data_IF_193974041364
#
_entry.id   IF_193974041364
#
_cell.length_a   1.000
_cell.length_b   1.000
_cell.length_c   1.000
_cell.angle_alpha   90.00
_cell.angle_beta   90.00
_cell.angle_gamma   90.00
#
_symmetry.space_group_name_H-M   'P 1'
#
loop_
_entity.id
_entity.type
_entity.pdbx_description
1 polymer ?
#
# COMPACT_ATOMS: atom_id res chain seq x y z
N UNK A 1 18.50 3.78 52.86
CA UNK A 1 19.49 3.80 52.98
C UNK A 1 20.06 2.75 52.04
N UNK A 2 19.87 2.90 50.99
CA UNK A 2 20.82 2.02 49.63
C UNK A 2 20.07 3.30 48.54
N UNK A 3 22.01 3.57 48.71
CA UNK A 3 22.15 4.60 46.99
C UNK A 3 22.22 4.07 46.22
N UNK A 4 21.25 4.90 44.60
CA UNK A 4 20.96 4.82 43.64
C UNK A 4 22.60 4.72 42.79
N UNK A 5 23.45 3.70 42.00
CA UNK A 5 24.68 3.84 41.68
C UNK A 5 24.34 5.38 39.99
N UNK A 6 25.01 5.81 40.31
CA UNK A 6 25.73 6.76 39.29
C UNK A 6 26.62 6.87 38.02
N UNK A 7 26.55 5.10 37.18
CA UNK A 7 27.92 5.03 36.62
C UNK A 7 26.76 4.21 34.95
N UNK A 8 26.66 5.30 34.29
CA UNK A 8 26.68 5.37 33.05
C UNK A 8 25.99 6.16 32.05
N UNK A 9 25.89 7.37 32.36
CA UNK A 9 25.43 8.54 31.12
C UNK A 9 26.43 7.73 29.87
N UNK A 10 26.34 7.17 29.10
CA UNK A 10 26.78 7.17 27.83
C UNK A 10 26.03 8.16 27.26
N UNK A 11 26.85 9.59 26.90
CA UNK A 11 26.79 10.36 25.74
C UNK A 11 27.33 9.64 24.67
N UNK A 12 26.47 9.32 23.52
CA UNK A 12 26.66 8.67 21.72
C UNK A 12 27.21 10.47 21.64
N UNK A 13 28.25 10.31 21.40
CA UNK A 13 29.34 11.20 21.00
C UNK A 13 29.30 10.85 19.40
N UNK A 14 28.81 12.09 18.78
CA UNK A 14 28.30 12.39 17.87
C UNK A 14 29.45 12.45 16.73
N UNK A 15 30.50 11.59 16.47
CA UNK A 15 31.48 12.32 15.67
C UNK A 15 31.06 12.70 14.39
N UNK A 16 31.80 14.09 14.49
CA UNK A 16 31.59 14.60 12.84
C UNK A 16 32.79 13.55 12.06
N UNK A 17 32.36 13.54 11.16
CA UNK A 17 32.66 13.03 9.78
C UNK A 17 31.86 12.08 9.25
N UNK A 18 30.53 12.15 9.17
CA UNK A 18 29.84 11.71 8.16
C UNK A 18 29.49 12.81 6.93
N UNK A 19 29.95 12.83 5.81
CA UNK A 19 29.57 13.50 4.64
C UNK A 19 28.13 13.32 4.39
N UNK A 20 27.18 14.09 4.67
CA UNK A 20 25.54 14.08 4.25
C UNK A 20 25.59 13.34 3.51
N UNK A 21 24.95 12.22 3.28
CA UNK A 21 25.02 11.87 1.91
C UNK A 21 24.25 12.57 0.60
N UNK A 22 24.79 12.59 -0.39
CA UNK A 22 24.27 12.96 -1.57
C UNK A 22 23.11 12.97 -2.14
N UNK A 23 22.36 13.94 -2.07
CA UNK A 23 20.63 14.00 -2.09
C UNK A 23 19.85 12.74 -3.00
N UNK A 24 19.58 12.40 -1.93
CA UNK A 24 18.91 11.05 -1.93
C UNK A 24 17.82 10.96 -3.08
N UNK A 25 17.82 10.18 -4.28
CA UNK A 25 17.10 9.74 -5.36
C UNK A 25 16.00 9.94 -5.08
N UNK A 26 15.31 10.96 -5.97
CA UNK A 26 13.77 10.94 -6.20
C UNK A 26 13.60 9.42 -6.64
N UNK A 27 11.92 8.78 -6.46
CA UNK A 27 11.54 7.99 -7.03
C UNK A 27 11.61 7.62 -8.71
N UNK A 28 11.53 8.73 -9.23
CA UNK A 28 11.20 9.30 -10.55
C UNK A 28 13.19 9.08 -11.56
N UNK A 29 13.83 9.36 -10.14
CA UNK A 29 15.18 9.53 -11.14
C UNK A 29 15.74 8.07 -10.94
N UNK A 30 15.55 7.62 -9.96
CA UNK A 30 15.84 5.85 -9.78
C UNK A 30 14.94 4.93 -10.80
N UNK A 31 13.96 5.00 -11.21
CA UNK A 31 13.26 4.37 -12.29
C UNK A 31 13.77 5.30 -13.75
N UNK A 32 13.95 5.84 -13.69
CA UNK A 32 14.84 6.74 -15.22
C UNK A 32 16.00 5.84 -15.18
N UNK A 33 16.65 6.07 -14.65
CA UNK A 33 18.27 5.87 -14.54
C UNK A 33 18.25 4.04 -14.79
N UNK A 34 17.76 3.64 -13.99
CA UNK A 34 17.13 1.64 -14.04
C UNK A 34 17.06 1.64 -15.89
N UNK A 35 15.77 2.20 -15.95
CA UNK A 35 15.19 1.97 -17.64
C UNK A 35 16.58 2.71 -18.95
N UNK A 36 17.64 3.46 -18.41
CA UNK A 36 18.35 4.08 -18.72
C UNK A 36 19.50 2.91 -18.98
N UNK A 37 19.70 2.18 -18.17
CA UNK A 37 20.37 0.99 -17.60
C UNK A 37 21.57 1.48 -16.78
N UNK A 38 21.83 2.14 -16.28
CA UNK A 38 22.69 3.23 -15.48
C UNK A 38 22.31 2.50 -13.86
N UNK A 39 22.89 2.06 -13.15
CA UNK A 39 23.38 2.15 -11.29
C UNK A 39 22.85 3.20 -10.81
N UNK A 40 21.42 2.75 -10.26
CA UNK A 40 20.49 4.08 -9.42
C UNK A 40 20.77 3.15 -8.05
N UNK A 41 20.81 4.84 -7.40
CA UNK A 41 20.89 4.58 -5.68
C UNK A 41 20.67 3.04 -4.91
N UNK A 42 19.10 2.46 -5.49
CA UNK A 42 19.14 0.97 -4.84
C UNK A 42 18.26 0.45 -6.17
N UNK A 43 17.33 -0.65 -5.77
CA UNK A 43 17.13 -1.09 -7.00
C UNK A 43 15.36 -0.72 -6.97
N UNK A 44 15.12 -0.07 -8.07
CA UNK A 44 13.18 0.64 -8.25
C UNK A 44 12.46 -0.74 -7.47
N UNK A 45 11.21 -0.16 -6.89
CA UNK A 45 10.47 -0.89 -6.23
C UNK A 45 9.06 -0.57 -6.59
N UNK A 46 7.93 -1.55 -6.92
CA UNK A 46 6.77 -1.28 -7.10
C UNK A 46 6.25 -2.29 -6.38
N UNK A 47 4.52 -1.78 -6.30
CA UNK A 47 3.93 -2.44 -5.45
C UNK A 47 2.04 -1.78 -5.84
N UNK A 48 1.93 -2.38 -6.61
CA UNK A 48 0.62 -1.92 -7.50
C UNK A 48 0.70 -0.73 -8.08
N UNK A 49 1.46 -0.61 -9.15
CA UNK A 49 1.53 0.41 -10.45
C UNK A 49 0.71 -0.52 -11.70
N UNK A 50 0.62 -1.66 -11.39
CA UNK A 50 -0.41 -2.40 -12.35
C UNK A 50 -1.10 -4.02 -11.20
N UNK A 51 -2.50 -4.31 -12.04
CA UNK A 51 -2.78 -5.28 -11.23
C UNK A 51 -1.74 -6.35 -10.96
N UNK A 52 -1.47 -6.87 -12.11
CA UNK A 52 -0.11 -7.88 -11.95
C UNK A 52 1.00 -7.64 -10.61
N UNK A 53 1.09 -6.17 -10.22
CA UNK A 53 2.13 -5.80 -9.41
C UNK A 53 1.14 -6.10 -7.77
N UNK A 54 0.33 -6.11 -8.06
CA UNK A 54 -0.73 -5.52 -6.83
C UNK A 54 -0.88 -6.88 -5.08
N UNK A 55 -1.53 -5.85 -4.05
CA UNK A 55 -1.79 -7.36 -3.03
C UNK A 55 -2.87 -7.00 -3.02
N UNK A 56 -3.75 -8.25 -2.68
CA UNK A 56 -4.81 -8.90 -2.76
C UNK A 56 -5.26 -8.30 -1.08
N UNK A 57 -6.49 -7.78 -1.59
CA UNK A 57 -7.35 -7.01 0.44
C UNK A 57 -6.99 -7.68 1.26
N UNK A 58 -6.94 -8.94 1.08
CA UNK A 58 -7.01 -9.96 2.64
C UNK A 58 -5.75 -9.58 2.81
N UNK A 59 -4.78 -10.03 2.18
CA UNK A 59 -3.29 -9.95 2.45
C UNK A 59 -2.90 -8.27 3.04
N UNK A 60 -3.45 -7.18 2.20
CA UNK A 60 -3.68 -6.06 2.13
C UNK A 60 -3.92 -5.90 4.28
N UNK A 61 -5.12 -6.08 4.53
CA UNK A 61 -5.64 -5.87 5.30
C UNK A 61 -4.71 -6.54 6.85
N UNK A 62 -4.02 -7.71 6.76
CA UNK A 62 -2.93 -8.38 7.48
C UNK A 62 -1.63 -7.59 7.45
N UNK A 63 -1.60 -6.87 6.42
CA UNK A 63 -0.04 -6.16 6.18
C UNK A 63 -0.13 -5.09 7.04
N UNK A 64 -1.55 -4.56 7.03
CA UNK A 64 -1.84 -3.48 7.80
C UNK A 64 -2.37 -3.69 9.43
N UNK A 65 -2.78 -4.76 9.71
CA UNK A 65 -2.55 -5.25 11.36
C UNK A 65 -1.03 -5.38 11.69
N UNK A 66 -0.79 -5.96 10.56
CA UNK A 66 1.17 -6.51 11.32
C UNK A 66 1.58 -4.61 11.36
N UNK A 67 1.55 -3.85 10.12
CA UNK A 67 2.23 -2.74 11.14
C UNK A 67 1.17 -1.78 11.90
N UNK A 68 0.42 -1.89 12.76
CA UNK A 68 -0.50 -1.71 13.76
C UNK A 68 -1.30 -0.46 13.09
N UNK A 69 -1.50 -0.47 11.85
CA UNK A 69 -1.95 0.71 10.95
C UNK A 69 -3.57 0.35 11.14
N UNK A 70 -3.89 0.94 12.00
CA UNK A 70 -5.88 1.63 12.30
C UNK A 70 -6.45 2.58 11.55
N UNK A 71 -5.79 3.40 10.88
CA UNK A 71 -6.46 4.12 9.93
C UNK A 71 -6.96 3.91 8.49
N UNK A 72 -7.59 4.59 8.02
CA UNK A 72 -7.60 4.51 6.51
C UNK A 72 -8.29 3.39 6.01
N UNK A 73 -8.85 2.86 5.06
CA UNK A 73 -9.63 1.67 4.55
C UNK A 73 -9.22 1.22 3.48
N UNK A 74 -9.24 -0.02 3.35
CA UNK A 74 -8.60 -1.00 2.45
C UNK A 74 -9.65 -0.74 0.97
N UNK A 75 -9.16 -0.60 -0.22
CA UNK A 75 -10.06 -0.27 -1.54
C UNK A 75 -9.62 -1.03 -2.35
N UNK A 76 -10.82 -2.48 -2.77
CA UNK A 76 -10.03 -2.84 -3.60
C UNK A 76 -10.78 -1.96 -5.06
N UNK A 77 -9.54 -1.87 -6.12
CA UNK A 77 -9.93 -1.04 -7.29
C UNK A 77 -9.94 -2.26 -8.43
N UNK A 78 -9.10 -3.81 -7.94
CA UNK A 78 -9.48 -4.54 -9.23
C UNK A 78 -10.19 -5.33 -8.43
N UNK A 79 -11.67 -5.46 -9.16
CA UNK A 79 -12.69 -6.19 -7.72
C UNK A 79 -12.81 -7.88 -8.39
N UNK A 80 -12.50 -8.31 -9.69
CA UNK A 80 -11.99 -9.23 -10.14
C UNK A 80 -10.94 -9.92 -9.84
N UNK A 81 -9.63 -9.51 -9.50
CA UNK A 81 -8.73 -9.97 -8.68
C UNK A 81 -8.46 -10.03 -7.04
N UNK A 82 -9.80 -9.09 -6.89
CA UNK A 82 -10.06 -8.78 -5.38
C UNK A 82 -8.46 -7.86 -4.71
N UNK A 83 -7.98 -6.77 -5.62
CA UNK A 83 -6.35 -6.12 -5.23
C UNK A 83 -6.76 -5.19 -4.06
N UNK A 84 -6.03 -4.72 -3.51
CA UNK A 84 -6.27 -3.36 -2.71
C UNK A 84 -4.91 -2.36 -3.68
N UNK A 85 -5.62 -1.15 -3.30
CA UNK A 85 -5.01 0.20 -3.95
C UNK A 85 -4.45 0.79 -2.58
N UNK A 86 -3.08 0.45 -2.08
CA UNK A 86 -2.62 0.40 -1.08
C UNK A 86 -2.66 2.03 -0.81
N UNK A 87 -2.70 2.42 0.48
CA UNK A 87 -2.50 3.90 1.55
C UNK A 87 -1.07 4.36 0.73
N UNK A 88 -0.84 5.77 1.10
CA UNK A 88 0.30 6.25 0.44
C UNK A 88 1.49 6.16 1.47
N UNK A 89 0.65 6.56 2.83
CA UNK A 89 1.56 6.17 4.04
C UNK A 89 2.30 4.64 4.06
N UNK A 90 1.81 3.62 3.69
CA UNK A 90 2.28 2.07 2.86
C UNK A 90 3.31 2.21 2.18
N UNK A 91 2.91 3.17 0.90
CA UNK A 91 3.81 3.06 -0.49
C UNK A 91 4.87 3.66 0.16
N UNK A 92 4.97 4.49 0.90
CA UNK A 92 6.20 5.86 1.48
C UNK A 92 7.04 4.77 2.05
N UNK A 93 6.39 4.24 3.19
CA UNK A 93 7.13 3.25 4.24
C UNK A 93 7.75 2.06 3.59
N UNK A 94 7.55 1.27 2.29
CA UNK A 94 7.72 0.64 1.52
C UNK A 94 9.00 1.39 0.45
N UNK A 95 8.56 2.29 0.33
CA UNK A 95 9.71 3.10 -0.45
C UNK A 95 9.49 2.32 -1.63
N UNK A 96 8.07 2.35 -2.64
CA UNK A 96 7.66 2.50 -3.47
C UNK A 96 7.58 3.04 -4.56
N UNK A 97 8.52 3.34 -5.63
CA UNK A 97 8.49 3.72 -6.86
C UNK A 97 7.69 5.12 -7.79
N UNK A 98 6.78 3.68 -7.68
CA UNK A 98 5.39 4.29 -8.76
C UNK A 98 4.39 4.18 -8.60
N UNK A 99 3.24 4.52 -8.92
CA UNK A 99 1.95 4.70 -8.80
C UNK A 99 0.75 4.33 -9.98
N UNK A 100 -0.10 3.41 -10.13
CA UNK A 100 -1.27 3.02 -10.90
C UNK A 100 -1.87 4.72 -11.52
N UNK A 101 -1.70 4.99 -12.50
CA UNK A 101 -2.25 6.23 -13.12
C UNK A 101 -4.02 5.98 -12.72
N UNK A 102 -4.97 4.60 -12.77
CA UNK A 102 -5.70 4.32 -12.62
C UNK A 102 -6.59 4.80 -11.37
N UNK A 103 -5.67 4.67 -9.89
CA UNK A 103 -6.27 5.55 -9.16
C UNK A 103 -6.56 7.22 -9.26
N UNK A 104 -6.89 7.51 -10.10
CA UNK A 104 -7.68 9.00 -10.56
C UNK A 104 -8.90 8.80 -10.74
N UNK A 105 -9.51 7.32 -11.25
CA UNK A 105 -10.48 6.88 -11.72
C UNK A 105 -11.97 7.33 -10.38
N UNK A 106 -11.64 6.76 -9.02
CA UNK A 106 -12.14 6.33 -7.93
C UNK A 106 -11.46 6.96 -6.56
N UNK A 107 -11.92 8.39 -6.48
CA UNK A 107 -11.33 9.25 -5.44
C UNK A 107 -12.15 10.31 -4.41
N UNK A 108 -13.48 10.25 -4.90
CA UNK A 108 -14.24 10.69 -4.19
C UNK A 108 -14.71 9.88 -2.72
N UNK A 109 -14.68 9.99 -1.80
CA UNK A 109 -15.41 9.06 -0.57
C UNK A 109 -17.00 8.45 -1.37
N UNK A 110 -17.53 9.03 -1.69
CA UNK A 110 -18.93 8.32 -2.94
C UNK A 110 -18.66 7.65 -3.88
N UNK A 111 -17.38 7.43 -4.41
CA UNK A 111 -16.88 6.21 -5.36
C UNK A 111 -16.86 5.07 -4.58
N UNK A 112 -16.66 4.66 -3.40
CA UNK A 112 -16.60 3.58 -2.62
C UNK A 112 -17.90 3.41 -1.57
N UNK A 113 -17.75 2.22 -1.57
CA UNK A 113 -19.39 1.39 -0.82
C UNK A 113 -18.24 0.31 0.21
N UNK A 114 -18.88 0.22 1.48
CA UNK A 114 -18.69 -1.19 2.00
C UNK A 114 -18.73 -2.20 1.85
N UNK A 115 -18.22 -2.75 1.85
CA UNK A 115 -18.02 -4.73 2.07
C UNK A 115 -17.42 -5.38 2.96
N UNK A 116 -17.76 -6.75 3.49
CA UNK A 116 -17.36 -7.62 3.99
C UNK A 116 -16.85 -8.34 2.84
N UNK A 117 -15.09 -8.87 3.04
CA UNK A 117 -14.45 -9.77 2.15
C UNK A 117 -14.75 -10.83 2.39
N UNK A 118 -14.61 -12.39 1.65
CA UNK A 118 -14.80 -13.59 1.81
C UNK A 118 -14.23 -14.01 3.71
N UNK A 119 -12.90 -13.41 3.90
CA UNK A 119 -12.48 -13.56 5.14
C UNK A 119 -13.02 -13.07 6.45
N UNK A 120 -14.36 -12.42 6.21
CA UNK A 120 -14.64 -11.37 6.97
C UNK A 120 -13.73 -10.34 7.60
N UNK A 121 -12.63 -9.92 6.63
CA UNK A 121 -12.16 -8.51 6.72
C UNK A 121 -13.07 -7.74 6.17
N UNK A 122 -13.14 -6.05 6.90
CA UNK A 122 -13.90 -5.23 6.52
C UNK A 122 -13.34 -4.35 4.88
N UNK A 123 -13.64 -3.92 3.75
CA UNK A 123 -13.07 -3.51 2.57
C UNK A 123 -14.03 -2.00 2.00
N UNK A 124 -13.31 -1.58 1.34
CA UNK A 124 -14.31 -0.89 -0.01
C UNK A 124 -14.09 -1.46 -1.33
N UNK A 125 -15.49 -1.05 -2.42
CA UNK A 125 -15.87 -1.75 -3.10
C UNK A 125 -16.17 -0.71 -4.22
N UNK A 126 -15.69 -0.17 -5.37
CA UNK A 126 -16.38 0.95 -6.35
C UNK A 126 -17.84 1.02 -6.30
N UNK A 127 -18.16 2.18 -5.58
CA UNK A 127 -20.09 2.19 -5.80
C UNK A 127 -20.46 1.48 -7.23
N UNK A 128 -19.99 1.61 -8.49
CA UNK A 128 -20.37 0.72 -9.15
C UNK A 128 -20.60 -0.66 -9.57
N UNK A 129 -19.59 -1.41 -8.15
CA UNK A 129 -19.44 -2.68 -8.47
C UNK A 129 -20.88 -3.60 -7.78
N UNK A 130 -21.73 -3.92 -8.68
CA UNK A 130 -23.35 -4.68 -7.52
C UNK A 130 -22.89 -5.79 -7.64
N UNK A 131 -22.35 -6.79 -7.30
CA UNK A 131 -22.23 -8.40 -6.95
C UNK A 131 -23.54 -8.76 -6.34
N UNK A 132 -24.30 -10.13 -7.22
CA UNK A 132 -25.08 -10.72 -7.15
C UNK A 132 -24.96 -11.82 -6.01
N UNK A 133 -25.09 -12.24 -4.97
CA UNK A 133 -24.94 -13.57 -4.34
C UNK A 133 -26.13 -13.99 -4.60
N UNK A 134 -25.55 -15.57 -4.91
CA UNK A 134 -26.66 -16.44 -5.61
C UNK A 134 -26.56 -17.41 -4.63
N UNK A 135 -27.82 -18.51 -4.62
CA UNK A 135 -27.94 -19.62 -3.77
C UNK A 135 -26.76 -20.16 -3.57
N UNK A 136 -25.91 -20.96 -4.06
CA UNK A 136 -24.77 -21.76 -4.32
C UNK A 136 -23.70 -20.86 -3.68
N UNK A 137 -23.66 -19.74 -3.56
CA UNK A 137 -22.49 -18.72 -2.42
C UNK A 137 -21.77 -18.19 -3.68
N UNK A 138 -22.23 -18.17 -5.22
CA UNK A 138 -21.22 -17.35 -6.46
C UNK A 138 -21.58 -16.33 -6.01
N UNK A 139 -21.11 -15.50 -6.95
CA UNK A 139 -21.21 -14.01 -7.13
C UNK A 139 -21.34 -13.84 -8.74
N UNK A 140 -22.43 -13.00 -9.53
CA UNK A 140 -22.86 -12.68 -10.72
C UNK A 140 -22.78 -11.14 -10.25
N UNK A 141 -22.21 -10.40 -11.79
CA UNK A 141 -22.37 -8.76 -11.96
C UNK A 141 -23.37 -8.45 -12.90
N UNK A 142 -24.22 -8.07 -13.27
CA UNK A 142 -25.71 -8.04 -14.11
C UNK A 142 -25.16 -6.65 -14.74
N UNK A 143 -24.92 -7.17 -15.75
CA UNK A 143 -24.13 -5.42 -16.78
C UNK A 143 -25.78 -5.13 -18.18
N UNK A 144 -26.35 -4.75 -18.22
CA UNK A 144 -27.24 -4.04 -19.10
C UNK A 144 -28.10 -5.57 -19.66
N UNK A 145 -28.52 -6.29 -18.40
CA UNK A 145 -29.70 -7.36 -18.39
C UNK A 145 -28.57 -8.91 -18.75
N UNK A 146 -27.07 -8.79 -19.28
CA UNK A 146 -26.17 -9.99 -19.00
C UNK A 146 -25.42 -9.86 -17.69
N UNK A 147 -25.04 -11.24 -17.72
CA UNK A 147 -24.21 -11.85 -16.24
C UNK A 147 -23.06 -11.74 -16.81
#
# INVERSE_FOLDING_TARGET
MIQPDQSTNRSLGVSNGASLPAESWTPRQRVLAAIEHREPDQVPCDLGSNPSSGISAMAYNRLKAYLGLTQGATCVFDVVQQLAQPEACILDALGVDVLDVGRVFNVEPTDWKDVTLSDGCPAKVPSWFHPIRREDGSYEVESKGEV
#
